data_IF_918524452916
#
_entry.id   IF_918524452916
#
_cell.length_a   1.000
_cell.length_b   1.000
_cell.length_c   1.000
_cell.angle_alpha   90.00
_cell.angle_beta   90.00
_cell.angle_gamma   90.00
#
_symmetry.space_group_name_H-M   'P 1'
#
loop_
_entity.id
_entity.type
_entity.pdbx_description
1 polymer ?
#
# COMPACT_ATOMS: atom_id res chain seq x y z
N UNK A 1 -2.95 -77.17 2.54
CA UNK A 1 -2.45 -78.19 3.78
C UNK A 1 -2.04 -77.62 4.40
N UNK A 2 -2.40 -77.25 5.98
CA UNK A 2 -2.12 -77.60 7.57
C UNK A 2 -0.88 -75.97 7.74
N UNK A 3 -1.01 -75.40 8.41
CA UNK A 3 -1.51 -75.42 9.85
C UNK A 3 -0.99 -74.21 10.77
N UNK A 4 -1.51 -73.30 11.74
CA UNK A 4 -1.36 -73.44 13.02
C UNK A 4 0.47 -73.58 13.50
N UNK A 5 0.59 -72.02 13.99
CA UNK A 5 0.65 -72.51 15.65
C UNK A 5 0.54 -70.81 15.89
N UNK A 6 -0.52 -70.08 17.09
CA UNK A 6 -0.58 -69.42 18.00
C UNK A 6 0.68 -69.29 19.11
N UNK A 7 1.58 -68.19 19.71
CA UNK A 7 1.46 -67.89 20.91
C UNK A 7 2.10 -66.38 21.36
N UNK A 8 1.43 -65.99 22.37
CA UNK A 8 1.06 -65.46 23.31
C UNK A 8 2.55 -64.53 23.99
N UNK A 9 3.05 -63.30 24.63
CA UNK A 9 3.39 -63.14 26.13
C UNK A 9 4.12 -61.74 25.40
N UNK A 10 3.52 -60.66 26.19
CA UNK A 10 3.42 -60.16 27.29
C UNK A 10 5.23 -59.32 27.93
N UNK A 11 4.15 -58.23 28.36
CA UNK A 11 4.56 -56.71 28.83
C UNK A 11 6.26 -56.15 29.13
N UNK A 12 5.72 -55.02 28.89
CA UNK A 12 6.78 -54.00 29.59
C UNK A 12 6.31 -52.56 29.29
N UNK A 13 5.00 -51.17 30.33
CA UNK A 13 5.24 -50.36 30.42
C UNK A 13 7.01 -49.37 30.33
N UNK A 14 6.62 -48.26 29.42
CA UNK A 14 7.53 -47.36 30.09
C UNK A 14 6.52 -46.17 29.04
N UNK A 15 5.96 -45.42 30.11
CA UNK A 15 5.66 -43.66 30.11
C UNK A 15 6.35 -42.53 29.40
N UNK A 16 6.29 -42.66 27.95
CA UNK A 16 7.14 -41.28 27.60
C UNK A 16 6.01 -40.10 26.98
N UNK A 17 5.42 -39.01 27.96
CA UNK A 17 5.10 -38.08 27.80
C UNK A 17 5.46 -37.36 25.80
N UNK A 18 5.00 -37.93 25.10
CA UNK A 18 5.19 -36.66 24.12
C UNK A 18 4.05 -36.14 23.89
N UNK A 19 4.00 -34.65 24.05
CA UNK A 19 2.31 -33.95 24.19
C UNK A 19 2.86 -33.32 22.14
N UNK A 20 2.27 -34.20 22.09
CA UNK A 20 1.72 -33.74 20.01
C UNK A 20 0.67 -32.50 19.98
N UNK A 21 0.61 -31.59 20.11
CA UNK A 21 -0.15 -30.62 19.74
C UNK A 21 -1.26 -31.19 18.45
N UNK A 22 -2.57 -32.04 18.93
CA UNK A 22 -3.59 -32.25 17.33
C UNK A 22 -3.73 -30.93 17.34
N UNK A 23 -3.42 -30.27 15.67
CA UNK A 23 -4.48 -29.38 14.94
C UNK A 23 -5.69 -30.25 14.94
N UNK A 24 -6.53 -29.53 15.85
CA UNK A 24 -7.76 -30.13 15.55
C UNK A 24 -8.06 -29.56 13.63
N UNK A 25 -8.25 -30.65 13.05
CA UNK A 25 -9.05 -30.92 11.99
C UNK A 25 -10.62 -30.13 12.31
N UNK A 26 -10.98 -29.11 11.78
CA UNK A 26 -12.21 -28.91 11.39
C UNK A 26 -13.27 -29.83 10.76
N UNK A 27 -13.51 -30.79 11.41
CA UNK A 27 -14.63 -31.84 10.50
C UNK A 27 -14.76 -31.19 9.46
N UNK A 28 -14.76 -31.74 7.98
CA UNK A 28 -15.49 -31.39 6.84
C UNK A 28 -16.55 -31.99 6.85
N UNK A 29 -17.62 -31.33 7.22
CA UNK A 29 -18.82 -31.64 7.28
C UNK A 29 -19.46 -31.96 5.59
N UNK A 30 -19.91 -32.50 5.60
CA UNK A 30 -20.39 -33.38 4.69
C UNK A 30 -21.21 -32.49 4.19
N UNK A 31 -20.88 -31.65 2.69
CA UNK A 31 -22.42 -30.84 2.49
C UNK A 31 -23.06 -31.27 1.71
N UNK A 32 -24.45 -31.19 2.41
CA UNK A 32 -25.63 -31.82 1.71
C UNK A 32 -25.96 -30.85 0.87
N UNK A 33 -25.96 -31.91 -0.27
CA UNK A 33 -26.52 -31.35 -2.00
C UNK A 33 -27.70 -30.76 -1.59
N UNK A 34 -28.16 -31.34 -1.32
CA UNK A 34 -29.88 -30.56 -1.03
C UNK A 34 -29.91 -29.33 -0.07
N UNK A 35 -28.83 -28.90 0.45
CA UNK A 35 -28.86 -27.47 1.33
C UNK A 35 -28.68 -26.44 0.58
N UNK A 36 -27.13 -27.15 -0.48
CA UNK A 36 -27.08 -26.35 -1.71
C UNK A 36 -28.41 -25.75 -2.76
N UNK A 37 -29.08 -26.82 -2.96
CA UNK A 37 -29.70 -26.61 -3.80
C UNK A 37 -31.06 -25.77 -3.30
N UNK A 38 -31.34 -25.72 -1.97
CA UNK A 38 -32.46 -25.01 -1.23
C UNK A 38 -32.51 -23.60 -0.88
N UNK A 39 -30.80 -23.37 -0.45
CA UNK A 39 -30.19 -22.15 -0.80
C UNK A 39 -30.68 -21.18 -2.20
N UNK A 40 -29.91 -22.13 -3.07
CA UNK A 40 -30.21 -21.74 -4.79
C UNK A 40 -31.70 -21.00 -4.87
N UNK A 41 -32.65 -21.94 -4.03
CA UNK A 41 -34.48 -22.12 -4.74
C UNK A 41 -34.60 -20.80 -3.92
N UNK A 42 -34.08 -20.14 -2.72
CA UNK A 42 -34.55 -19.47 -1.52
C UNK A 42 -33.99 -18.04 -2.93
N UNK A 43 -32.71 -18.19 -2.77
CA UNK A 43 -32.21 -16.68 -3.92
C UNK A 43 -33.07 -16.59 -5.34
N UNK A 44 -33.81 -17.81 -5.59
CA UNK A 44 -33.96 -17.64 -7.19
C UNK A 44 -36.16 -18.06 -6.90
N UNK A 45 -36.08 -18.41 -5.95
CA UNK A 45 -37.94 -17.92 -5.59
C UNK A 45 -38.63 -16.64 -5.60
N UNK A 46 -37.70 -15.86 -5.21
CA UNK A 46 -38.48 -14.34 -4.93
C UNK A 46 -39.30 -13.95 -6.28
N UNK A 47 -40.07 -14.37 -5.79
CA UNK A 47 -41.45 -13.99 -6.94
C UNK A 47 -41.76 -13.23 -7.36
N UNK A 48 -41.80 -12.70 -8.57
CA UNK A 48 -41.70 -11.34 -9.58
C UNK A 48 -42.05 -10.10 -8.94
N UNK A 49 -42.72 -9.85 -7.94
CA UNK A 49 -42.88 -8.65 -6.81
C UNK A 49 -41.77 -8.36 -5.68
N UNK A 50 -41.37 -9.36 -5.34
CA UNK A 50 -40.43 -8.95 -4.21
C UNK A 50 -38.51 -9.00 -5.15
N UNK A 51 -38.83 -9.79 -6.40
CA UNK A 51 -37.24 -9.65 -6.79
C UNK A 51 -37.09 -7.89 -7.41
N UNK A 52 -38.01 -6.89 -7.61
CA UNK A 52 -37.83 -5.58 -7.97
C UNK A 52 -37.19 -4.50 -6.45
N UNK A 53 -37.63 -5.40 -5.37
CA UNK A 53 -37.92 -4.33 -4.21
C UNK A 53 -36.19 -4.34 -3.78
N UNK A 54 -35.71 -6.11 -4.04
CA UNK A 54 -34.39 -6.64 -3.52
C UNK A 54 -34.02 -6.32 -4.23
N UNK A 55 -33.51 -6.61 -5.95
CA UNK A 55 -32.84 -6.03 -6.79
C UNK A 55 -32.79 -4.38 -6.38
N UNK A 56 -33.42 -3.69 -6.15
CA UNK A 56 -33.29 -1.95 -6.33
C UNK A 56 -32.16 -2.05 -5.06
N UNK A 57 -32.23 -2.71 -3.79
CA UNK A 57 -31.99 -2.83 -2.83
C UNK A 57 -30.24 -2.91 -2.74
N UNK A 58 -30.36 -4.29 -3.35
CA UNK A 58 -29.15 -4.51 -4.02
C UNK A 58 -28.17 -3.63 -4.55
N UNK A 59 -28.78 -3.16 -5.49
CA UNK A 59 -28.18 -2.60 -6.62
C UNK A 59 -27.46 -0.81 -5.85
N UNK A 60 -28.74 -0.18 -5.41
CA UNK A 60 -28.59 0.72 -3.81
C UNK A 60 -27.17 0.64 -2.81
N UNK A 61 -27.26 -0.86 -2.76
CA UNK A 61 -26.28 -1.16 -1.40
C UNK A 61 -24.76 -1.36 -2.61
N UNK A 62 -25.03 -1.98 -3.60
CA UNK A 62 -23.15 -2.13 -3.84
C UNK A 62 -22.68 -0.80 -4.66
N UNK A 63 -21.35 -1.04 -3.85
CA UNK A 63 -20.44 -0.06 -4.38
C UNK A 63 -19.08 -0.78 -4.91
N UNK A 64 -19.19 -0.46 -6.64
CA UNK A 64 -17.73 -0.83 -7.04
C UNK A 64 -16.67 -0.31 -6.85
N UNK A 65 -15.40 -0.79 -7.21
CA UNK A 65 -14.40 -0.16 -6.83
C UNK A 65 -13.21 -0.89 -7.80
N UNK A 66 -12.80 0.45 -9.08
CA UNK A 66 -12.17 -0.04 -10.12
C UNK A 66 -10.59 -0.45 -9.25
N UNK A 67 -9.68 -1.26 -9.77
CA UNK A 67 -8.36 -2.03 -9.29
C UNK A 67 -7.49 -1.68 -10.67
N UNK A 68 -6.14 -2.61 -10.61
CA UNK A 68 -5.44 -2.53 -11.42
C UNK A 68 -5.70 -4.04 -12.25
N UNK A 69 -4.29 -3.82 -13.22
CA UNK A 69 -4.03 -4.98 -14.15
C UNK A 69 -3.89 -6.25 -12.70
N UNK A 70 -4.90 -7.26 -13.74
CA UNK A 70 -4.44 -9.08 -13.30
C UNK A 70 -3.22 -9.36 -12.59
N UNK A 71 -2.94 -9.54 -11.31
CA UNK A 71 -1.39 -9.90 -10.69
C UNK A 71 -1.31 -8.61 -10.17
N UNK A 72 -1.24 -7.17 -10.04
CA UNK A 72 -0.84 -6.14 -9.50
C UNK A 72 -1.63 -5.85 -8.00
N UNK A 73 -0.76 -5.64 -7.12
CA UNK A 73 -1.56 -4.87 -5.67
C UNK A 73 -3.13 -4.57 -5.78
N UNK A 74 -2.49 -3.47 -6.40
CA UNK A 74 -4.47 -3.15 -6.58
C UNK A 74 -5.84 -3.86 -6.55
N UNK A 75 -5.50 -4.86 -7.50
CA UNK A 75 -6.39 -6.52 -7.46
C UNK A 75 -6.94 -6.72 -6.47
N UNK A 76 -5.50 -7.18 -5.21
CA UNK A 76 -5.52 -7.71 -4.30
C UNK A 76 -5.79 -6.82 -3.03
N UNK A 77 -6.10 -5.10 -2.76
CA UNK A 77 -6.86 -4.75 -2.62
C UNK A 77 -8.01 -4.45 -2.52
N UNK A 78 -8.57 -4.31 -3.74
CA UNK A 78 -10.01 -4.57 -4.30
C UNK A 78 -10.74 -5.76 -3.89
N UNK A 79 -9.92 -6.99 -3.78
CA UNK A 79 -10.48 -7.96 -3.13
C UNK A 79 -10.36 -8.27 -1.91
N UNK A 80 -9.66 -7.81 -1.20
CA UNK A 80 -9.98 -7.45 0.20
C UNK A 80 -11.00 -6.73 1.10
N UNK A 81 -10.93 -5.70 0.26
CA UNK A 81 -12.07 -4.61 0.22
C UNK A 81 -13.36 -5.49 0.57
N UNK A 82 -13.79 -6.48 -0.67
CA UNK A 82 -14.63 -7.16 -0.97
C UNK A 82 -15.03 -8.20 0.12
N UNK A 83 -13.77 -8.87 0.17
CA UNK A 83 -14.02 -10.25 1.17
C UNK A 83 -14.29 -9.57 2.92
N UNK A 84 -13.91 -7.84 2.91
CA UNK A 84 -13.74 -7.60 4.51
C UNK A 84 -14.76 -7.14 4.69
N UNK A 85 -15.48 -6.29 3.36
CA UNK A 85 -16.78 -5.27 3.63
C UNK A 85 -18.23 -6.08 3.44
N UNK A 86 -18.03 -7.01 3.13
CA UNK A 86 -19.30 -7.56 1.81
C UNK A 86 -20.12 -7.93 3.05
N UNK A 87 -21.46 -6.74 3.51
CA UNK A 87 -22.56 -7.39 4.59
C UNK A 87 -23.58 -7.42 4.01
N UNK A 88 -23.87 -8.79 3.22
CA UNK A 88 -24.76 -9.00 2.64
C UNK A 88 -25.73 -8.15 1.51
N UNK A 89 -27.13 -7.94 1.87
CA UNK A 89 -28.13 -6.69 1.54
C UNK A 89 -27.86 -5.25 2.02
N UNK A 90 -26.53 -4.95 3.56
CA UNK A 90 -26.33 -3.90 3.71
C UNK A 90 -25.27 -3.40 2.80
N UNK A 91 -24.26 -4.00 2.75
CA UNK A 91 -23.12 -4.03 2.17
C UNK A 91 -22.62 -4.74 1.08
N UNK A 92 -22.84 -4.38 -0.45
CA UNK A 92 -21.44 -5.14 -1.84
C UNK A 92 -20.61 -4.62 -1.61
N UNK A 93 -19.43 -4.65 -1.69
CA UNK A 93 -18.02 -4.32 -2.68
C UNK A 93 -17.80 -5.16 -4.09
N UNK A 94 -17.87 -4.41 -5.11
CA UNK A 94 -17.37 -5.38 -6.41
C UNK A 94 -16.27 -4.90 -6.99
N UNK A 95 -15.26 -5.47 -6.45
CA UNK A 95 -13.90 -5.32 -6.94
C UNK A 95 -14.06 -5.32 -8.73
N UNK A 96 -13.57 -4.26 -9.45
CA UNK A 96 -13.43 -4.88 -11.13
C UNK A 96 -11.95 -4.26 -11.28
N UNK A 97 -11.57 -5.28 -12.11
CA UNK A 97 -10.20 -5.43 -12.98
C UNK A 97 -9.96 -4.30 -13.87
N UNK A 98 -9.50 -3.70 -13.68
CA UNK A 98 -8.62 -2.26 -14.57
C UNK A 98 -7.49 -2.65 -15.52
N UNK A 99 -6.90 -1.41 -15.60
CA UNK A 99 -5.83 -1.39 -16.46
C UNK A 99 -4.72 -0.43 -15.67
N UNK A 100 -5.06 0.44 -14.47
CA UNK A 100 -4.09 0.76 -13.84
C UNK A 100 -4.58 2.27 -13.43
N UNK A 101 -4.05 3.75 -13.22
CA UNK A 101 -4.19 4.41 -12.45
C UNK A 101 -4.89 5.72 -13.65
N UNK A 102 -4.66 5.41 -14.85
CA UNK A 102 -5.09 6.40 -15.57
C UNK A 102 -6.45 6.23 -15.83
N UNK A 103 -6.67 4.90 -16.72
CA UNK A 103 -8.18 4.49 -16.48
C UNK A 103 -9.04 4.68 -15.47
N UNK A 104 -8.16 3.80 -14.17
CA UNK A 104 -9.08 4.14 -13.27
C UNK A 104 -9.40 5.53 -12.98
N UNK A 105 -8.75 6.76 -13.08
CA UNK A 105 -9.53 7.92 -12.64
C UNK A 105 -10.29 8.21 -14.03
N UNK A 106 -10.62 8.27 -15.22
CA UNK A 106 -11.24 7.99 -16.22
C UNK A 106 -12.18 7.60 -15.84
N UNK A 107 -12.34 6.36 -15.57
CA UNK A 107 -13.98 5.08 -14.79
C UNK A 107 -14.11 6.39 -13.94
N UNK A 108 -13.29 6.31 -12.67
CA UNK A 108 -13.86 7.00 -11.63
C UNK A 108 -15.14 8.43 -12.32
N UNK A 109 -14.29 9.20 -13.20
CA UNK A 109 -14.95 10.07 -13.58
C UNK A 109 -16.43 10.40 -14.95
N UNK A 110 -16.03 9.39 -15.33
CA UNK A 110 -17.05 9.26 -16.69
C UNK A 110 -17.86 7.71 -16.86
N UNK A 111 -17.27 6.75 -16.46
CA UNK A 111 -17.86 5.63 -16.43
C UNK A 111 -19.25 5.35 -15.23
N UNK A 112 -20.20 5.28 -16.01
CA UNK A 112 -21.35 4.77 -15.63
C UNK A 112 -21.32 3.44 -14.40
N UNK A 113 -21.86 2.99 -13.43
CA UNK A 113 -21.19 2.28 -12.54
C UNK A 113 -19.59 1.85 -11.96
N UNK A 114 -19.17 2.85 -12.15
CA UNK A 114 -17.81 2.88 -11.02
C UNK A 114 -18.09 4.02 -10.58
N UNK A 115 -18.17 3.77 -9.09
CA UNK A 115 -17.82 4.92 -7.91
C UNK A 115 -17.01 5.03 -7.59
N UNK A 116 -15.84 4.08 -6.78
CA UNK A 116 -14.41 4.25 -6.17
C UNK A 116 -13.47 3.76 -7.11
N UNK A 117 -12.06 4.23 -6.96
CA UNK A 117 -10.59 3.77 -7.90
C UNK A 117 -9.80 4.05 -7.10
N UNK A 118 -8.48 2.99 -7.35
CA UNK A 118 -7.40 2.70 -6.49
C UNK A 118 -6.60 3.16 -8.07
N UNK A 119 -5.89 4.63 -7.17
CA UNK A 119 -5.14 5.30 -8.43
C UNK A 119 -3.61 5.86 -7.90
N UNK A 120 -2.91 5.94 -8.42
CA UNK A 120 -1.98 6.56 -7.50
C UNK A 120 -2.04 8.31 -7.60
N UNK A 121 -1.36 8.85 -6.75
CA UNK A 121 -1.70 10.89 -6.51
C UNK A 121 -0.82 11.29 -7.55
N UNK A 122 -0.08 10.36 -7.99
CA UNK A 122 0.96 11.33 -9.44
C UNK A 122 0.48 11.38 -10.51
N UNK A 123 -0.58 10.41 -11.01
CA UNK A 123 -1.39 10.60 -12.05
C UNK A 123 -2.00 11.89 -12.38
N UNK A 124 -2.98 12.77 -11.45
CA UNK A 124 -3.59 13.48 -11.13
C UNK A 124 -2.75 14.62 -11.86
N UNK A 125 -1.75 15.26 -10.92
CA UNK A 125 -0.31 16.01 -11.11
C UNK A 125 -0.03 15.99 -12.37
N UNK A 126 -0.11 14.51 -13.15
CA UNK A 126 0.68 14.53 -14.44
C UNK A 126 -0.24 15.52 -15.48
N UNK A 127 -1.54 14.53 -15.11
CA UNK A 127 -2.21 14.62 -16.39
C UNK A 127 -2.86 16.33 -16.49
N UNK A 128 -3.05 17.07 -15.25
CA UNK A 128 -2.96 18.59 -15.28
C UNK A 128 -1.83 19.49 -15.44
N UNK A 129 -0.76 18.90 -15.58
CA UNK A 129 0.60 19.71 -15.68
C UNK A 129 0.93 19.38 -17.42
N UNK A 130 0.81 18.35 -18.25
CA UNK A 130 0.52 18.06 -19.68
C UNK A 130 -0.48 18.54 -20.58
N UNK A 131 -1.45 19.33 -19.63
CA UNK A 131 -2.69 20.05 -20.18
C UNK A 131 -3.53 19.09 -21.03
N UNK A 132 -3.64 17.69 -20.36
CA UNK A 132 -4.40 16.36 -21.12
C UNK A 132 -5.66 16.77 -20.49
N UNK A 133 -6.01 16.92 -19.13
CA UNK A 133 -6.84 17.61 -18.59
C UNK A 133 -7.02 19.01 -17.26
N UNK A 134 -7.98 19.91 -17.33
CA UNK A 134 -8.00 20.79 -16.48
C UNK A 134 -9.13 20.89 -15.03
N UNK A 135 -8.96 21.38 -14.15
CA UNK A 135 -9.30 21.28 -13.15
C UNK A 135 -10.35 19.94 -12.69
N UNK A 136 -9.38 18.20 -12.56
CA UNK A 136 -9.55 17.61 -12.37
C UNK A 136 -9.56 17.40 -10.79
N UNK A 137 -8.77 18.28 -10.14
CA UNK A 137 -8.76 18.37 -8.81
C UNK A 137 -10.15 18.72 -8.06
N UNK A 138 -10.86 19.73 -8.51
CA UNK A 138 -12.19 19.84 -7.88
C UNK A 138 -13.46 18.93 -8.01
N UNK A 139 -12.62 17.65 -9.39
CA UNK A 139 -13.90 16.75 -9.52
C UNK A 139 -13.94 15.66 -9.04
N UNK A 140 -12.03 15.32 -8.34
CA UNK A 140 -12.01 13.71 -7.78
C UNK A 140 -11.61 13.80 -6.55
N UNK A 141 -12.12 13.64 -5.46
CA UNK A 141 -11.85 13.62 -4.02
C UNK A 141 -10.92 12.22 -3.51
N UNK A 142 -10.16 12.33 -2.49
CA UNK A 142 -9.40 10.96 -2.06
C UNK A 142 -10.24 10.57 -0.61
N UNK A 143 -10.63 9.55 -0.37
CA UNK A 143 -11.15 8.69 0.53
C UNK A 143 -10.22 8.55 1.75
N UNK A 144 -9.12 7.72 1.32
CA UNK A 144 -7.60 7.64 2.01
C UNK A 144 -6.74 7.23 1.13
N UNK A 145 -5.73 7.82 1.95
CA UNK A 145 -3.95 7.23 1.48
C UNK A 145 -4.24 5.51 1.77
N UNK A 146 -3.66 5.07 0.71
CA UNK A 146 -3.34 3.49 1.12
C UNK A 146 -1.72 3.11 1.15
N UNK A 147 -1.29 2.49 0.45
CA UNK A 147 0.11 2.36 0.67
C UNK A 147 1.20 3.24 -0.56
N UNK A 148 2.44 3.09 0.01
CA UNK A 148 3.53 3.15 -0.87
C UNK A 148 3.56 2.62 -2.17
N UNK A 149 3.94 2.48 -3.25
CA UNK A 149 4.04 1.63 -4.51
C UNK A 149 5.90 2.24 -4.92
N UNK A 150 6.27 1.30 -4.56
CA UNK A 150 8.01 0.77 -4.91
C UNK A 150 8.46 1.03 -6.62
N UNK A 151 9.20 1.85 -6.71
CA UNK A 151 9.71 1.55 -8.15
C UNK A 151 10.86 0.99 -7.97
N UNK A 152 10.90 -0.46 -9.30
CA UNK A 152 11.64 -1.72 -9.30
C UNK A 152 12.32 -1.60 -10.64
N UNK A 153 13.17 -0.74 -10.74
CA UNK A 153 14.23 -1.06 -12.01
C UNK A 153 14.85 -2.26 -12.08
N UNK A 154 14.45 -3.35 -12.68
CA UNK A 154 15.48 -4.32 -12.95
C UNK A 154 16.26 -4.37 -14.74
N UNK A 155 17.57 -4.13 -14.36
CA UNK A 155 18.30 -3.93 -15.21
C UNK A 155 19.44 -5.04 -15.33
N UNK A 156 20.60 -5.50 -16.88
CA UNK A 156 21.70 -5.96 -15.93
C UNK A 156 22.86 -5.13 -15.41
N UNK A 157 23.56 -6.64 -14.71
CA UNK A 157 24.54 -5.49 -13.84
C UNK A 157 25.70 -4.38 -14.47
N UNK A 158 25.29 -4.56 -15.90
CA UNK A 158 25.89 -3.29 -16.67
C UNK A 158 25.41 -1.85 -16.30
N UNK A 159 24.27 -1.92 -15.84
CA UNK A 159 23.44 -0.52 -14.99
C UNK A 159 23.52 -0.39 -14.05
N UNK A 160 24.08 0.48 -13.57
CA UNK A 160 24.55 0.46 -12.28
C UNK A 160 23.93 1.72 -11.54
N UNK A 161 22.95 2.57 -12.26
CA UNK A 161 22.33 3.88 -11.77
C UNK A 161 21.30 4.50 -13.03
N UNK A 162 19.99 4.83 -12.92
CA UNK A 162 19.26 5.13 -13.29
C UNK A 162 20.19 6.08 -15.12
N UNK A 163 20.55 6.68 -14.67
CA UNK A 163 21.43 7.89 -15.65
C UNK A 163 21.90 6.84 -16.59
N UNK A 164 22.60 5.86 -16.26
CA UNK A 164 23.33 4.69 -17.30
C UNK A 164 21.74 4.39 -18.56
N UNK A 165 20.65 4.40 -18.21
CA UNK A 165 19.33 4.05 -19.16
C UNK A 165 19.45 5.40 -20.13
N UNK A 166 20.41 6.51 -20.17
CA UNK A 166 20.33 7.38 -21.07
C UNK A 166 20.28 6.61 -22.68
N UNK A 167 19.39 7.36 -23.28
CA UNK A 167 19.12 6.90 -24.80
C UNK A 167 18.84 5.24 -25.06
N UNK A 168 18.85 4.45 -24.10
CA UNK A 168 18.79 3.37 -24.07
C UNK A 168 16.59 2.86 -24.07
N UNK A 169 16.65 1.57 -24.55
CA UNK A 169 15.03 0.64 -24.63
C UNK A 169 14.61 0.38 -23.09
N UNK A 170 13.71 1.16 -22.62
CA UNK A 170 13.07 0.61 -21.60
C UNK A 170 11.59 0.24 -21.36
N UNK A 171 11.30 -0.93 -20.98
CA UNK A 171 9.88 -0.54 -20.87
C UNK A 171 9.25 -0.73 -19.59
N UNK A 172 7.92 0.11 -19.43
CA UNK A 172 7.21 0.77 -18.61
C UNK A 172 5.74 0.32 -18.48
N UNK A 173 5.45 -1.14 -18.65
CA UNK A 173 4.56 -1.83 -18.83
C UNK A 173 3.37 -1.27 -19.78
N UNK A 174 2.29 -1.16 -19.47
CA UNK A 174 1.44 -0.80 -20.03
C UNK A 174 1.16 0.30 -20.25
N UNK A 175 0.30 0.98 -21.94
CA UNK A 175 0.28 2.48 -21.62
C UNK A 175 -0.81 2.69 -20.82
N UNK A 176 -0.88 4.05 -20.28
CA UNK A 176 -1.62 4.47 -19.49
C UNK A 176 -1.90 4.03 -17.71
N UNK A 177 -0.89 3.17 -17.99
CA UNK A 177 -0.71 2.20 -16.79
C UNK A 177 0.05 3.28 -15.85
N UNK A 178 -0.03 3.16 -14.17
CA UNK A 178 0.73 4.02 -13.26
C UNK A 178 2.46 3.86 -13.54
N UNK A 179 3.00 2.73 -14.08
CA UNK A 179 4.61 2.51 -14.16
C UNK A 179 4.79 3.61 -15.26
N UNK A 180 4.19 3.67 -15.78
CA UNK A 180 4.36 4.94 -17.05
C UNK A 180 4.23 5.99 -16.30
N UNK A 181 3.62 6.48 -15.90
CA UNK A 181 3.31 8.06 -15.75
C UNK A 181 4.74 8.04 -14.80
N UNK A 182 4.24 7.23 -13.24
CA UNK A 182 5.88 7.48 -12.84
C UNK A 182 7.07 7.37 -13.16
N UNK A 183 7.99 6.30 -14.26
CA UNK A 183 8.60 6.43 -14.92
C UNK A 183 8.91 8.06 -16.03
N UNK A 184 7.70 8.54 -16.47
CA UNK A 184 7.61 9.69 -17.61
C UNK A 184 8.14 10.25 -16.37
N UNK A 185 7.39 11.03 -15.13
CA UNK A 185 7.88 12.22 -14.04
C UNK A 185 9.16 12.04 -13.86
N UNK A 186 9.56 10.50 -13.39
CA UNK A 186 11.38 10.58 -12.56
C UNK A 186 12.12 10.63 -13.82
N UNK A 187 11.98 10.33 -15.06
CA UNK A 187 13.15 10.58 -15.96
C UNK A 187 13.20 11.91 -16.43
N UNK A 188 12.13 12.62 -16.65
CA UNK A 188 11.79 14.02 -16.94
C UNK A 188 12.76 14.55 -15.94
N UNK A 189 12.45 14.60 -14.77
CA UNK A 189 12.79 15.57 -13.60
C UNK A 189 14.04 14.90 -13.41
N UNK A 190 14.87 13.69 -13.25
CA UNK A 190 16.56 13.56 -13.55
C UNK A 190 17.08 14.41 -15.01
N UNK A 191 16.40 14.89 -15.93
CA UNK A 191 16.86 14.78 -17.10
C UNK A 191 17.21 13.69 -18.01
N UNK A 192 17.27 12.80 -17.76
CA UNK A 192 17.30 11.64 -18.55
C UNK A 192 16.26 11.09 -19.75
N UNK A 193 17.01 10.76 -20.74
CA UNK A 193 15.82 10.65 -22.31
C UNK A 193 16.31 8.94 -22.54
N UNK A 194 15.52 8.42 -21.96
CA UNK A 194 15.30 6.65 -22.18
C UNK A 194 13.71 6.88 -23.50
N UNK A 195 14.52 5.64 -24.28
CA UNK A 195 13.46 5.00 -25.18
C UNK A 195 12.50 4.11 -24.45
N UNK A 196 11.11 5.02 -24.49
CA UNK A 196 10.54 3.94 -23.34
C UNK A 196 9.19 3.17 -24.68
N UNK A 197 9.12 1.63 -23.58
CA UNK A 197 8.59 1.17 -24.66
C UNK A 197 7.22 0.09 -23.48
N UNK A 198 5.95 0.00 -24.53
CA UNK A 198 5.26 -0.63 -23.55
C UNK A 198 4.84 -1.98 -23.85
N UNK A 199 4.95 -2.69 -22.53
CA UNK A 199 5.23 -4.12 -22.73
C UNK A 199 4.85 -4.67 -21.46
N UNK A 200 4.17 -5.47 -21.42
CA UNK A 200 3.53 -6.37 -20.19
C UNK A 200 4.74 -6.89 -19.48
N UNK A 201 4.90 -7.01 -18.19
CA UNK A 201 5.86 -7.38 -17.31
C UNK A 201 6.48 -8.04 -17.16
N UNK A 202 5.97 -9.45 -17.71
CA UNK A 202 6.03 -11.38 -18.37
C UNK A 202 6.97 -11.10 -19.50
N UNK A 203 6.61 -10.33 -20.63
CA UNK A 203 7.12 -10.10 -21.82
C UNK A 203 8.27 -9.50 -21.72
N UNK A 204 8.64 -8.54 -21.00
CA UNK A 204 9.75 -7.31 -20.84
C UNK A 204 10.73 -8.10 -20.17
N UNK A 205 10.34 -9.03 -19.28
CA UNK A 205 11.58 -9.75 -18.94
C UNK A 205 11.93 -10.77 -19.89
N UNK A 206 11.33 -11.62 -20.52
CA UNK A 206 11.87 -12.02 -21.61
C UNK A 206 12.60 -11.64 -22.13
N UNK A 207 11.99 -9.96 -22.85
CA UNK A 207 12.97 -9.58 -23.96
C UNK A 207 14.25 -8.88 -23.32
N UNK A 208 13.99 -8.45 -21.92
CA UNK A 208 15.42 -8.30 -21.18
C UNK A 208 16.28 -9.63 -20.82
N UNK A 209 15.53 -10.38 -20.96
CA UNK A 209 16.67 -12.12 -20.70
C UNK A 209 17.37 -11.92 -22.03
N UNK A 210 16.78 -12.00 -23.54
CA UNK A 210 17.44 -12.29 -24.59
C UNK A 210 18.08 -10.62 -25.08
N UNK A 211 18.20 -9.50 -24.38
CA UNK A 211 18.85 -8.54 -24.11
C UNK A 211 18.17 -7.70 -25.55
N UNK A 212 16.95 -7.72 -25.74
CA UNK A 212 16.06 -6.67 -27.01
C UNK A 212 15.72 -5.28 -26.41
N UNK A 213 15.64 -5.51 -24.85
CA UNK A 213 15.51 -4.15 -23.84
C UNK A 213 16.34 -3.87 -23.27
N UNK A 214 17.11 -3.03 -22.52
CA UNK A 214 18.21 -2.68 -21.77
C UNK A 214 17.54 -2.65 -20.28
N UNK A 215 16.30 -2.13 -20.07
CA UNK A 215 15.62 -2.30 -18.16
C UNK A 215 13.87 -2.27 -18.68
N UNK A 216 13.62 -3.40 -17.36
CA UNK A 216 12.37 -3.26 -17.03
C UNK A 216 12.09 -2.12 -16.12
N UNK A 217 11.07 -1.20 -15.90
CA UNK A 217 10.31 -0.83 -14.60
C UNK A 217 8.63 -1.52 -14.01
N UNK A 218 8.68 -1.32 -13.12
CA UNK A 218 7.52 -1.54 -12.13
C UNK A 218 7.23 -0.52 -11.08
N UNK A 219 6.26 0.05 -11.29
CA UNK A 219 5.83 0.83 -9.39
C UNK A 219 4.87 -0.04 -8.86
N UNK A 220 5.22 -0.90 -8.07
CA UNK A 220 4.31 -1.94 -7.37
C UNK A 220 4.34 -1.61 -5.74
N UNK A 221 3.86 -2.20 -5.09
CA UNK A 221 3.63 -2.28 -3.55
C UNK A 221 4.77 -3.66 -3.42
N UNK A 222 5.68 -3.45 -2.29
CA UNK A 222 7.00 -4.59 -2.02
C UNK A 222 6.25 -5.15 -0.61
N UNK A 223 6.29 -6.73 -1.11
CA UNK A 223 6.98 -6.98 -2.21
C UNK A 223 5.82 -7.62 -3.31
N UNK A 224 6.73 -7.23 -4.64
CA UNK A 224 6.13 -7.49 -5.82
C UNK A 224 6.11 -8.71 -6.03
N UNK A 225 4.78 -9.08 -6.60
CA UNK A 225 4.53 -10.62 -6.53
C UNK A 225 5.36 -10.92 -7.77
N UNK A 226 5.42 -10.22 -9.04
CA UNK A 226 5.66 -10.49 -10.59
C UNK A 226 7.93 -10.32 -9.99
N UNK A 227 8.26 -9.48 -9.29
CA UNK A 227 9.66 -8.99 -9.31
C UNK A 227 10.25 -10.14 -8.43
N UNK A 228 9.61 -10.87 -7.72
CA UNK A 228 10.17 -12.12 -6.69
C UNK A 228 10.48 -13.40 -7.22
N UNK A 229 9.58 -13.82 -8.89
CA UNK A 229 9.63 -14.67 -9.36
C UNK A 229 11.10 -14.38 -10.59
N UNK A 230 12.00 -13.65 -10.46
CA UNK A 230 13.12 -13.29 -11.05
C UNK A 230 14.40 -13.66 -10.28
N UNK A 231 14.51 -14.63 -10.96
CA UNK A 231 15.86 -15.44 -10.05
C UNK A 231 17.22 -15.57 -10.96
N UNK A 232 17.13 -14.69 -12.22
CA UNK A 232 18.67 -14.64 -13.11
C UNK A 232 19.33 -13.86 -12.54
N UNK A 233 20.59 -13.99 -12.08
CA UNK A 233 21.86 -13.60 -11.24
C UNK A 233 22.22 -12.48 -11.96
N UNK A 234 21.80 -12.12 -13.45
CA UNK A 234 22.60 -11.91 -14.55
C UNK A 234 21.60 -9.99 -14.59
N UNK A 235 20.64 -10.13 -13.74
CA UNK A 235 20.12 -8.98 -13.68
C UNK A 235 20.47 -8.09 -11.85
N UNK A 236 20.10 -7.27 -11.64
CA UNK A 236 19.55 -6.93 -10.08
C UNK A 236 18.60 -5.55 -10.09
N UNK A 237 18.38 -4.91 -8.60
CA UNK A 237 17.73 -4.02 -9.08
C UNK A 237 18.29 -2.80 -9.25
N UNK A 238 18.16 -1.72 -10.11
CA UNK A 238 19.05 -0.29 -9.84
C UNK A 238 18.56 0.87 -9.04
N UNK A 239 19.69 1.06 -8.17
CA UNK A 239 18.92 2.23 -7.56
C UNK A 239 18.29 3.08 -8.01
N UNK A 240 17.30 4.09 -7.51
CA UNK A 240 16.67 5.45 -7.73
C UNK A 240 17.05 6.10 -7.11
N UNK A 241 18.07 7.27 -7.02
CA UNK A 241 18.22 8.34 -6.07
C UNK A 241 17.18 9.16 -5.62
N UNK A 242 16.88 9.06 -4.77
CA UNK A 242 15.98 10.33 -3.75
C UNK A 242 16.63 11.92 -4.31
N UNK A 243 16.84 12.45 -5.42
CA UNK A 243 17.32 13.29 -5.70
C UNK A 243 16.13 14.86 -5.13
N UNK A 244 16.73 15.98 -4.83
CA UNK A 244 15.71 16.88 -4.85
C UNK A 244 14.43 17.21 -5.84
N UNK A 245 14.95 17.10 -6.71
CA UNK A 245 13.76 17.28 -8.12
C UNK A 245 12.47 16.45 -7.80
N UNK A 246 12.87 15.34 -6.77
CA UNK A 246 11.82 14.55 -6.77
C UNK A 246 10.90 14.33 -5.86
N UNK A 247 11.70 15.29 -4.99
CA UNK A 247 10.58 15.25 -3.32
C UNK A 247 9.59 15.81 -3.14
N UNK A 248 9.10 16.46 -4.20
CA UNK A 248 7.65 17.18 -4.62
C UNK A 248 6.48 15.70 -4.51
N UNK A 249 6.87 15.31 -5.54
CA UNK A 249 5.67 13.92 -5.64
C UNK A 249 6.17 12.62 -5.25
N UNK A 250 7.16 12.24 -4.80
CA UNK A 250 7.49 11.17 -3.97
C UNK A 250 8.07 10.92 -2.79
N UNK A 251 8.15 9.76 -2.23
CA UNK A 251 8.85 9.35 -0.85
C UNK A 251 9.96 9.06 -1.29
N UNK A 252 11.05 8.83 -0.62
CA UNK A 252 12.03 8.07 -0.25
C UNK A 252 11.65 6.73 0.67
N UNK A 253 12.12 5.81 -0.40
CA UNK A 253 12.07 4.03 -0.21
C UNK A 253 12.87 3.30 0.09
N UNK A 254 13.11 1.81 0.38
CA UNK A 254 14.25 1.20 -0.08
C UNK A 254 13.52 -0.73 -0.52
N UNK A 255 14.25 -1.14 -1.19
CA UNK A 255 13.64 -2.33 -1.24
C UNK A 255 14.60 -3.51 -0.67
N UNK A 256 14.45 -4.39 0.01
CA UNK A 256 15.33 -5.21 0.85
C UNK A 256 15.55 -6.51 0.36
N UNK A 257 16.56 -7.28 0.86
CA UNK A 257 17.19 -8.58 -0.05
C UNK A 257 16.06 -9.73 0.70
N UNK A 258 15.32 -9.30 1.65
CA UNK A 258 14.50 -9.86 2.43
C UNK A 258 13.47 -10.72 1.09
N UNK A 259 13.12 -9.36 0.92
CA UNK A 259 11.85 -8.90 -0.36
C UNK A 259 12.39 -9.44 -1.75
N UNK A 260 13.72 -9.77 -2.11
CA UNK A 260 14.29 -9.93 -3.69
C UNK A 260 15.60 -10.30 -3.65
N UNK A 261 15.44 -11.74 -2.59
CA UNK A 261 16.63 -12.23 -2.24
C UNK A 261 18.09 -12.96 -3.64
N UNK A 262 17.30 -12.64 -5.02
CA UNK A 262 18.35 -13.27 -6.27
C UNK A 262 18.65 -12.00 -6.62
N UNK A 263 18.33 -10.75 -6.28
CA UNK A 263 18.15 -9.47 -7.05
C UNK A 263 18.87 -8.15 -6.50
N UNK A 264 19.19 -8.62 -4.88
CA UNK A 264 19.51 -7.72 -3.91
C UNK A 264 20.56 -8.64 -3.04
N UNK A 265 22.08 -8.49 -2.86
CA UNK A 265 22.52 -9.48 -2.35
C UNK A 265 22.61 -9.16 -0.68
N UNK A 266 22.40 -10.32 -0.14
CA UNK A 266 22.22 -10.50 0.90
C UNK A 266 22.43 -9.37 1.94
N UNK A 267 21.63 -8.98 2.52
CA UNK A 267 21.40 -8.25 3.92
C UNK A 267 22.19 -6.91 3.56
N UNK A 268 21.65 -6.35 2.06
CA UNK A 268 21.40 -5.25 1.44
C UNK A 268 20.47 -4.50 1.55
N UNK A 269 20.17 -3.54 1.32
CA UNK A 269 19.24 -2.60 0.62
C UNK A 269 19.52 -1.66 -0.38
N UNK A 270 18.40 -1.65 -1.34
CA UNK A 270 18.51 -0.68 -2.45
C UNK A 270 17.84 0.85 -2.43
N UNK A 271 17.79 1.67 -2.60
CA UNK A 271 17.38 3.24 -2.14
C UNK A 271 16.45 3.30 -3.39
N UNK A 272 15.20 3.74 -3.29
CA UNK A 272 14.25 3.57 -4.40
C UNK A 272 12.98 4.98 -3.73
N UNK A 273 12.65 5.46 -4.94
CA UNK A 273 11.26 6.10 -4.65
C UNK A 273 9.69 5.28 -4.64
N UNK A 274 9.16 6.00 -3.92
CA UNK A 274 7.58 5.48 -3.79
C UNK A 274 6.44 5.97 -4.06
N UNK A 275 5.64 6.11 -4.86
CA UNK A 275 4.26 6.83 -4.94
C UNK A 275 3.31 6.42 -4.12
N UNK A 276 2.22 7.64 -3.61
CA UNK A 276 1.59 6.74 -3.08
C UNK A 276 -0.13 6.55 -3.55
N UNK A 277 -0.46 5.28 -3.46
CA UNK A 277 -1.41 5.04 -3.75
C UNK A 277 -3.02 5.58 -2.68
N UNK A 278 -4.45 5.91 -3.67
CA UNK A 278 -5.05 6.34 -2.67
C UNK A 278 -6.58 5.41 -3.38
N UNK A 279 -7.42 5.98 -2.31
CA UNK A 279 -8.95 5.46 -2.44
C UNK A 279 -9.47 6.67 -3.54
N UNK A 280 -9.71 6.95 -4.43
CA UNK A 280 -10.58 8.18 -4.94
C UNK A 280 -11.42 7.97 -5.52
N UNK A 281 -12.53 8.84 -5.50
CA UNK A 281 -14.04 8.72 -5.88
C UNK A 281 -14.13 10.48 -6.47
N UNK A 282 -15.34 10.36 -7.23
CA UNK A 282 -16.07 11.59 -7.63
C UNK A 282 -16.13 12.43 -6.61
N UNK A 283 -16.33 13.73 -6.77
CA UNK A 283 -16.87 15.04 -5.80
C UNK A 283 -18.04 14.89 -5.74
N UNK A 284 -18.78 13.84 -5.56
CA UNK A 284 -20.37 14.10 -5.01
C UNK A 284 -20.96 14.49 -4.27
N UNK A 285 -22.08 15.50 -4.79
CA UNK A 285 -22.45 16.49 -3.90
C UNK A 285 -23.58 15.84 -2.52
N UNK A 286 -22.94 16.01 -0.94
CA UNK A 286 -23.71 15.37 0.22
C UNK A 286 -25.37 15.00 -0.42
N UNK A 287 -26.09 14.27 0.04
CA UNK A 287 -27.30 14.23 -0.34
C UNK A 287 -27.81 13.19 -1.47
N UNK A 288 -27.01 13.06 -2.19
CA UNK A 288 -27.38 12.51 -3.75
C UNK A 288 -26.89 10.89 -3.75
N UNK A 289 -27.64 10.31 -4.81
CA UNK A 289 -27.30 8.28 -4.29
C UNK A 289 -26.23 7.89 -4.51
N UNK A 290 -25.23 8.62 -5.29
CA UNK A 290 -24.14 8.44 -5.41
C UNK A 290 -23.10 8.80 -4.34
N UNK A 291 -23.24 10.04 -3.38
CA UNK A 291 -22.35 10.19 -2.36
C UNK A 291 -23.08 9.21 -1.08
N UNK A 292 -23.92 8.74 -1.06
CA UNK A 292 -24.95 7.73 0.16
C UNK A 292 -24.03 6.72 -0.69
N UNK A 293 -23.94 5.66 -1.43
CA UNK A 293 -23.04 4.96 -1.67
C UNK A 293 -21.45 4.85 -1.36
N UNK A 294 -20.68 5.84 -1.91
CA UNK A 294 -19.57 6.12 -1.10
C UNK A 294 -19.54 6.19 0.91
N UNK A 295 -20.46 6.85 1.26
CA UNK A 295 -20.73 7.43 1.76
C UNK A 295 -20.78 6.06 3.04
N UNK A 296 -21.20 5.27 2.77
CA UNK A 296 -21.67 3.50 3.37
C UNK A 296 -20.53 3.01 3.61
N UNK A 297 -19.66 2.97 2.22
CA UNK A 297 -18.49 2.40 1.82
C UNK A 297 -17.28 3.17 2.89
N UNK A 298 -17.22 4.33 3.13
CA UNK A 298 -16.30 4.56 3.91
C UNK A 298 -16.82 4.45 5.47
N UNK A 299 -17.91 4.71 5.91
CA UNK A 299 -18.21 4.04 7.11
C UNK A 299 -17.74 2.51 7.53
N UNK A 300 -18.01 1.54 6.67
CA UNK A 300 -18.18 0.28 6.58
C UNK A 300 -16.29 0.05 6.46
N UNK A 301 -15.37 0.54 5.69
CA UNK A 301 -14.40 0.59 5.40
C UNK A 301 -13.31 0.87 7.28
N UNK A 302 -13.46 2.19 7.68
CA UNK A 302 -13.06 2.68 8.77
C UNK A 302 -13.30 1.92 10.01
N UNK A 303 -14.52 1.60 9.79
CA UNK A 303 -15.16 1.08 11.09
C UNK A 303 -14.70 -0.34 11.47
N UNK A 304 -14.12 -1.15 10.01
CA UNK A 304 -13.47 -2.39 9.96
C UNK A 304 -12.04 -2.50 9.24
N UNK A 305 -11.62 -1.36 9.76
CA UNK A 305 -10.08 -1.10 8.81
C UNK A 305 -9.23 -1.90 10.04
N UNK A 306 -8.86 -2.24 11.17
CA UNK A 306 -7.82 -3.18 11.65
C UNK A 306 -7.88 -4.89 11.31
N UNK A 307 -9.10 -4.69 10.45
CA UNK A 307 -9.64 -6.51 9.84
C UNK A 307 -8.57 -6.56 9.15
N UNK A 308 -8.38 -5.83 8.22
CA UNK A 308 -7.28 -5.54 7.07
C UNK A 308 -6.17 -5.39 7.42
N UNK A 309 -6.03 -5.13 8.76
CA UNK A 309 -3.88 -5.51 8.73
C UNK A 309 -3.96 -6.47 9.33
N UNK A 310 -4.85 -7.43 9.14
CA UNK A 310 -4.41 -9.00 10.16
C UNK A 310 -4.11 -9.93 8.42
N UNK A 311 -3.94 -11.27 8.85
CA UNK A 311 -3.89 -11.86 7.88
C UNK A 311 -5.10 -12.50 7.93
N UNK A 312 -5.51 -13.18 6.76
CA UNK A 312 -4.91 -13.50 5.46
C UNK A 312 -4.78 -12.32 4.53
N UNK A 313 -5.22 -11.18 4.62
CA UNK A 313 -5.32 -9.83 3.93
C UNK A 313 -3.88 -9.28 3.37
N UNK A 314 -3.87 -8.36 2.46
CA UNK A 314 -2.40 -7.72 2.11
C UNK A 314 -1.64 -7.38 3.18
N UNK A 315 -0.32 -7.65 3.10
CA UNK A 315 0.27 -7.15 4.12
C UNK A 315 1.09 -5.46 3.92
N UNK A 316 0.50 -4.69 3.11
CA UNK A 316 1.03 -3.45 2.90
C UNK A 316 -0.44 -2.85 3.40
N UNK A 317 -1.64 -3.35 4.16
CA UNK A 317 -2.77 -2.93 5.04
C UNK A 317 -2.35 -2.18 6.04
N UNK A 318 -0.73 -2.76 6.73
CA UNK A 318 -0.23 -2.24 8.00
C UNK A 318 0.46 -0.74 7.05
N UNK A 319 0.53 -0.39 6.42
CA UNK A 319 0.90 0.85 5.98
C UNK A 319 0.00 2.19 5.78
N UNK A 320 -1.33 1.35 5.49
CA UNK A 320 -2.45 2.67 5.30
C UNK A 320 -2.77 3.42 6.79
N UNK A 321 -2.81 4.71 6.36
CA UNK A 321 -3.38 5.18 7.75
C UNK A 321 -4.63 6.22 7.22
N UNK A 322 -5.76 5.60 7.78
CA UNK A 322 -6.89 6.34 7.40
C UNK A 322 -7.08 7.56 7.38
N UNK A 323 -6.20 8.44 8.97
CA UNK A 323 -6.28 9.70 8.80
C UNK A 323 -5.23 10.67 7.91
N UNK A 324 -4.06 9.89 6.97
CA UNK A 324 -3.13 11.00 6.92
C UNK A 324 -3.73 11.27 5.48
N UNK A 325 -3.38 12.88 5.82
CA UNK A 325 -3.21 14.10 5.10
C UNK A 325 -2.66 13.90 4.25
N UNK A 326 -3.61 14.30 2.46
CA UNK A 326 -2.46 14.36 1.15
C UNK A 326 -2.70 15.27 0.30
N UNK A 327 -1.01 15.94 0.51
CA UNK A 327 -1.11 17.87 -0.03
C UNK A 327 -1.49 17.85 -1.14
N UNK A 328 -2.03 18.92 -1.62
CA UNK A 328 -3.03 19.22 -2.86
C UNK A 328 -4.25 18.55 -3.29
N UNK A 329 -4.63 17.09 -2.38
CA UNK A 329 -5.85 16.82 -2.47
C UNK A 329 -7.41 16.97 -1.47
N UNK A 330 -8.07 17.27 -1.98
CA UNK A 330 -9.42 17.28 -1.07
C UNK A 330 -10.01 15.77 -0.67
N UNK A 331 -9.99 15.35 0.46
CA UNK A 331 -10.67 14.12 0.94
C UNK A 331 -11.83 14.03 0.78
N UNK A 332 -12.63 13.35 0.72
CA UNK A 332 -14.12 13.14 0.84
C UNK A 332 -14.70 13.25 1.79
N UNK A 333 -15.77 14.28 1.50
CA UNK A 333 -16.36 14.42 2.72
C UNK A 333 -16.67 13.81 3.81
N UNK A 334 -17.61 12.77 3.28
CA UNK A 334 -18.14 11.34 5.02
C UNK A 334 -16.46 11.03 5.23
N UNK A 335 -15.76 10.88 4.88
CA UNK A 335 -13.86 10.21 4.93
C UNK A 335 -13.57 11.59 6.46
N UNK A 336 -13.50 12.48 5.81
CA UNK A 336 -13.09 13.37 6.74
C UNK A 336 -14.11 14.00 7.89
N UNK A 337 -15.23 13.55 8.12
CA UNK A 337 -16.17 13.63 9.54
C UNK A 337 -15.96 12.62 9.60
N UNK A 338 -15.98 11.50 9.43
CA UNK A 338 -15.80 10.43 10.52
C UNK A 338 -14.60 10.25 10.96
N UNK A 339 -13.35 10.92 10.38
CA UNK A 339 -12.03 11.32 11.14
C UNK A 339 -12.34 12.13 12.63
N UNK A 340 -12.94 13.45 11.74
CA UNK A 340 -13.37 14.07 12.87
C UNK A 340 -13.88 13.60 14.15
N UNK A 341 -15.11 12.94 13.87
CA UNK A 341 -15.93 12.11 14.63
C UNK A 341 -14.99 10.95 15.74
N UNK A 342 -14.19 10.37 15.01
CA UNK A 342 -13.25 8.99 16.07
C UNK A 342 -12.23 9.53 16.52
N UNK A 343 -12.24 10.67 15.89
CA UNK A 343 -10.17 11.49 16.57
C UNK A 343 -10.20 11.87 17.79
N UNK A 344 -9.76 11.94 18.75
CA UNK A 344 -9.62 12.92 20.04
C UNK A 344 -9.63 14.48 19.10
N UNK A 345 -10.26 15.90 19.55
CA UNK A 345 -9.08 16.79 19.29
C UNK A 345 -8.02 16.98 19.11
N UNK A 346 -6.81 16.82 20.02
CA UNK A 346 -5.58 16.97 20.21
C UNK A 346 -5.06 16.11 19.10
N UNK A 347 -5.61 15.14 18.55
CA UNK A 347 -5.15 14.29 17.11
C UNK A 347 -4.71 15.14 15.95
N UNK A 348 -6.19 16.05 15.71
CA UNK A 348 -6.20 16.78 14.60
C UNK A 348 -5.53 17.90 14.23
N UNK A 349 -4.43 18.71 15.77
CA UNK A 349 -3.49 19.34 15.42
C UNK A 349 -2.52 19.10 14.14
N UNK A 350 -2.26 17.48 13.90
CA UNK A 350 -1.39 17.48 13.09
C UNK A 350 -2.18 16.99 11.05
N UNK A 351 -2.92 17.37 11.47
CA UNK A 351 -4.11 17.61 9.86
C UNK A 351 -3.60 19.31 9.69
N UNK A 352 -3.98 19.95 10.52
CA UNK A 352 -3.67 21.71 9.94
C UNK A 352 -2.29 22.29 9.75
N UNK A 353 -1.18 21.38 10.59
CA UNK A 353 -0.12 22.00 10.55
C UNK A 353 0.01 22.91 9.00
N UNK A 354 0.91 24.06 8.49
CA UNK A 354 1.52 24.18 7.31
C UNK A 354 2.59 23.06 6.85
N UNK A 355 2.37 23.36 5.37
CA UNK A 355 3.93 22.36 4.36
C UNK A 355 5.12 22.82 5.40
N UNK A 356 5.62 23.85 5.99
CA UNK A 356 6.77 24.06 6.73
C UNK A 356 7.09 23.85 7.63
N UNK A 357 5.67 23.67 8.68
CA UNK A 357 5.98 22.73 10.42
C UNK A 357 6.02 21.45 10.10
N UNK A 358 5.22 20.92 8.94
CA UNK A 358 5.30 19.40 8.69
C UNK A 358 7.03 19.17 8.28
N UNK A 359 7.76 20.14 7.36
CA UNK A 359 8.92 19.84 7.10
C UNK A 359 9.99 19.72 8.50
N UNK A 360 9.79 20.64 9.46
CA UNK A 360 10.22 20.88 10.79
C UNK A 360 10.34 19.85 11.42
N UNK A 361 8.89 19.55 11.42
CA UNK A 361 8.17 18.19 12.69
C UNK A 361 9.35 16.88 11.82
N UNK A 362 9.03 16.79 10.45
CA UNK A 362 9.91 15.61 10.40
C UNK A 362 11.50 15.86 10.27
N UNK A 363 11.77 17.03 10.07
CA UNK A 363 13.10 17.58 10.65
C UNK A 363 13.30 17.12 12.11
N UNK A 364 12.40 16.98 13.17
CA UNK A 364 12.70 16.85 14.46
C UNK A 364 12.68 15.53 14.58
N UNK A 365 11.55 15.02 13.96
CA UNK A 365 11.79 13.15 14.01
C UNK A 365 13.34 12.43 13.38
N UNK A 366 13.67 13.03 12.53
CA UNK A 366 15.15 12.83 11.53
C UNK A 366 15.76 13.00 12.82
N UNK A 367 15.88 14.22 13.37
CA UNK A 367 17.00 14.15 14.01
C UNK A 367 17.28 13.09 15.70
N UNK A 368 15.63 12.81 16.09
CA UNK A 368 15.55 12.36 17.26
C UNK A 368 15.77 10.60 17.05
N UNK A 369 15.57 10.13 15.74
CA UNK A 369 16.10 8.75 14.93
C UNK A 369 17.50 8.59 15.45
N UNK A 370 18.66 9.58 14.82
CA UNK A 370 19.59 9.57 14.89
C UNK A 370 20.62 9.74 16.61
N UNK A 371 19.51 9.58 17.46
CA UNK A 371 19.97 10.02 18.82
C UNK A 371 19.79 8.70 19.58
N UNK A 372 19.15 7.40 18.54
CA UNK A 372 18.80 6.35 18.83
C UNK A 372 17.65 5.86 19.97
N UNK A 373 16.62 6.97 19.79
CA UNK A 373 15.62 6.41 20.21
C UNK A 373 14.22 6.18 19.34
N UNK A 374 14.63 5.57 18.08
CA UNK A 374 13.70 5.27 17.25
C UNK A 374 12.67 3.77 17.19
N UNK A 375 11.90 3.79 18.63
CA UNK A 375 11.01 2.91 18.33
C UNK A 375 9.55 3.15 17.22
N UNK A 376 9.71 2.11 16.63
CA UNK A 376 7.64 2.72 15.70
C UNK A 376 6.86 3.20 16.94
N UNK A 377 6.44 4.11 16.95
CA UNK A 377 5.35 4.99 17.50
C UNK A 377 3.63 4.71 16.67
N UNK A 378 3.25 5.06 17.94
CA UNK A 378 1.60 4.69 17.71
C UNK A 378 0.96 6.11 17.65
N UNK A 379 0.04 6.05 16.79
CA UNK A 379 -0.67 7.60 16.03
C UNK A 379 -0.96 8.54 17.66
N UNK A 380 -1.19 7.68 19.00
CA UNK A 380 -1.40 8.98 19.92
C UNK A 380 0.09 9.01 20.43
N UNK A 381 1.29 8.53 20.51
CA UNK A 381 2.57 8.62 20.54
C UNK A 381 3.01 10.09 19.90
N UNK A 382 2.46 9.22 18.34
CA UNK A 382 3.04 10.96 17.35
C UNK A 382 2.33 11.93 17.76
N UNK A 383 1.03 11.95 18.25
CA UNK A 383 0.51 13.41 18.38
C UNK A 383 1.03 14.10 19.86
N UNK A 384 1.35 13.12 20.64
CA UNK A 384 1.92 13.62 22.20
C UNK A 384 3.66 13.91 21.37
N UNK A 385 4.42 13.56 20.28
CA UNK A 385 5.22 13.76 20.05
C UNK A 385 5.22 15.55 19.23
N UNK A 386 4.29 15.86 18.48
CA UNK A 386 3.71 17.08 17.69
C UNK A 386 3.74 18.06 18.63
N UNK A 387 2.62 17.62 19.82
CA UNK A 387 2.75 18.61 20.93
C UNK A 387 4.38 19.52 21.61
N UNK A 388 5.25 18.02 21.90
CA UNK A 388 6.79 18.34 22.38
C UNK A 388 7.26 19.14 21.36
N UNK A 389 7.24 19.20 19.80
CA UNK A 389 7.54 19.38 18.95
C UNK A 389 6.99 21.11 18.96
N UNK A 390 6.02 21.36 19.18
CA UNK A 390 5.49 22.40 19.09
C UNK A 390 5.73 23.63 20.31
N UNK A 391 5.68 22.99 21.37
CA UNK A 391 6.70 23.38 22.66
C UNK A 391 8.10 23.63 22.09
N UNK A 392 8.79 22.88 21.63
CA UNK A 392 9.90 23.02 21.65
C UNK A 392 10.00 24.18 20.68
N UNK A 393 9.36 24.33 19.51
CA UNK A 393 9.33 25.23 18.80
C UNK A 393 9.19 27.05 19.52
N UNK A 394 8.28 26.76 20.40
CA UNK A 394 7.87 28.00 21.46
C UNK A 394 8.66 28.51 21.67
N UNK A 395 9.97 27.41 22.24
CA UNK A 395 10.57 27.31 23.00
C UNK A 395 12.20 27.69 22.58
N UNK A 396 12.23 28.42 21.37
CA UNK A 396 13.34 28.99 20.38
C UNK A 396 14.04 27.67 19.84
N UNK A 397 13.72 26.65 19.46
CA UNK A 397 14.06 25.21 19.10
C UNK A 397 15.13 25.57 17.48
N UNK A 398 16.14 25.22 18.34
CA UNK A 398 17.24 25.18 16.57
C UNK A 398 18.36 26.64 17.25
N UNK A 399 18.07 27.59 17.90
CA UNK A 399 19.39 28.54 18.16
C UNK A 399 20.10 27.91 19.23
N UNK A 400 20.16 26.64 20.16
CA UNK A 400 21.12 25.32 20.66
C UNK A 400 21.92 24.82 20.60
N UNK A 401 21.91 23.75 19.44
CA UNK A 401 22.37 22.42 19.15
C UNK A 401 23.86 22.98 19.05
N UNK A 402 24.24 23.69 19.22
CA UNK A 402 26.11 23.26 19.15
C UNK A 402 26.37 22.26 20.49
N UNK A 403 27.62 20.94 19.86
CA UNK A 403 27.66 19.85 20.50
C UNK A 403 28.55 20.55 21.70
N UNK A 404 27.97 20.57 22.84
CA UNK A 404 28.84 20.87 23.97
C UNK A 404 29.77 19.26 24.36
N UNK A 405 30.93 20.05 23.88
CA UNK A 405 32.43 19.30 24.01
C UNK A 405 32.07 18.81 25.74
N UNK A 406 32.15 17.47 25.72
CA UNK A 406 32.40 16.51 27.01
C UNK A 406 34.01 16.98 27.18
N UNK A 407 34.47 17.60 28.34
CA UNK A 407 35.65 18.08 29.07
C UNK A 407 35.82 17.18 30.02
N UNK A 408 36.15 15.94 29.88
CA UNK A 408 36.18 15.16 30.89
C UNK A 408 37.53 15.24 32.01
N UNK A 409 37.23 15.93 33.07
CA UNK A 409 38.11 15.85 34.19
C UNK A 409 38.60 14.95 34.96
N UNK A 410 39.59 14.33 34.40
CA UNK A 410 40.38 13.83 35.02
C UNK A 410 40.57 13.95 36.65
N UNK A 411 40.03 13.08 37.92
CA UNK A 411 40.42 13.69 39.13
C UNK A 411 41.51 11.88 39.23
N UNK A 412 42.91 13.07 39.51
CA UNK A 412 44.00 12.46 39.86
C UNK A 412 43.91 12.47 41.44
N UNK A 413 43.93 11.01 42.27
CA UNK A 413 44.01 11.43 43.54
C UNK A 413 45.51 11.30 43.50
N UNK A 414 46.09 12.06 44.35
CA UNK A 414 47.48 12.38 44.88
C UNK A 414 47.55 11.74 46.73
N UNK A 415 47.94 10.69 46.67
CA UNK A 415 48.10 10.40 48.40
C UNK A 415 49.82 11.25 48.34
N UNK A 416 49.97 11.57 49.47
CA UNK A 416 51.13 12.18 49.74
C UNK A 416 51.04 12.64 51.42
N UNK A 417 51.79 11.69 52.39
CA UNK A 417 52.12 12.16 53.49
C UNK A 417 52.21 13.36 54.09
N UNK A 418 52.21 13.91 55.25
CA UNK A 418 52.33 14.20 56.33
C UNK A 418 51.45 14.73 57.42
#
# INVERSE_FOLDING_TARGET
>A
MKKFIQMSCLAAMTLGLAATGSVAQQPQGEVDPGQVSEGLKAIFSLSSRGSHATRDRLNANTTTVISGTIGGTYVQFGADLASALDDGDNLRVLPIVGRGSVQGLADVLYLKGVDIGIIRADTLDYLERKGYASGLKSQVTYITKLYNEEMHVVAPKSVQKLSDLEGKTVAVDLPNGGTFITSAIVFEKLGIKAKFVYIEQRIAYEKLRKGEIDAMIAVQGVPSKFTTTIKDERFHLVPVEYAPALQQDYFPSQLKSEDYPALIPAGQSIDTIAAPAILAAYNWSPGTDRYRKVERFVQAFFDKFEILQKPPFHPKWKEVSITANLSGWKRFPAAQAWIDQHTPATANVNANASPEMRRKFDQFMATRASSGSGAATTPEQNAALFEQFLQWQKNGGAKDAAPSRITGRRQTSGSGDR
#
